data_IF_624202146055
#
_entry.id   IF_624202146055
#
_cell.length_a   1.000
_cell.length_b   1.000
_cell.length_c   1.000
_cell.angle_alpha   90.00
_cell.angle_beta   90.00
_cell.angle_gamma   90.00
#
_symmetry.space_group_name_H-M   'P 1'
#
loop_
_entity.id
_entity.type
_entity.pdbx_description
1 polymer ?
#
# COMPACT_ATOMS: atom_id res chain seq x y z
N UNK A 1 -10.39 -10.81 11.88
CA UNK A 1 -10.53 -9.19 12.61
C UNK A 1 -9.45 -8.24 11.74
N UNK A 2 -10.50 -6.63 12.11
CA UNK A 2 -9.61 -5.71 11.62
C UNK A 2 -8.27 -5.76 12.23
N UNK A 3 -6.92 -5.93 12.10
CA UNK A 3 -5.66 -5.10 12.44
C UNK A 3 -6.12 -3.48 12.32
N UNK A 4 -6.03 -3.49 13.91
CA UNK A 4 -6.14 -1.97 13.89
C UNK A 4 -4.60 -1.62 14.38
N UNK A 5 -4.32 -1.27 13.24
CA UNK A 5 -3.01 -0.01 13.08
C UNK A 5 -3.25 0.79 13.49
N UNK A 6 -2.32 1.21 14.27
CA UNK A 6 -2.45 2.80 14.62
C UNK A 6 -1.77 3.73 13.56
N UNK A 7 -2.39 4.92 13.44
CA UNK A 7 -1.84 5.84 12.19
C UNK A 7 -0.84 6.38 12.32
N UNK A 8 -0.34 6.23 13.71
CA UNK A 8 1.40 6.52 13.90
C UNK A 8 2.16 5.60 12.97
N UNK A 9 1.73 4.31 13.67
CA UNK A 9 2.66 2.70 12.75
C UNK A 9 2.29 2.72 11.42
N UNK A 10 0.96 3.30 10.35
CA UNK A 10 0.74 3.47 9.40
C UNK A 10 1.99 4.08 8.58
N UNK A 11 1.73 5.12 9.12
CA UNK A 11 3.08 6.69 8.84
C UNK A 11 4.19 6.25 8.88
N UNK A 12 4.75 5.34 9.50
CA UNK A 12 6.31 5.07 10.19
C UNK A 12 6.31 4.21 8.67
N UNK A 13 5.38 2.96 8.52
CA UNK A 13 5.77 2.07 7.48
C UNK A 13 5.82 3.08 6.08
N UNK A 14 5.16 3.97 5.98
CA UNK A 14 4.81 4.63 4.56
C UNK A 14 5.93 5.43 4.19
N UNK A 15 6.35 6.37 5.41
CA UNK A 15 7.79 7.23 5.66
C UNK A 15 8.82 6.08 4.76
N UNK A 16 9.01 4.64 5.56
CA UNK A 16 9.85 3.73 5.34
C UNK A 16 10.22 3.48 3.87
N UNK A 17 9.01 3.36 2.99
CA UNK A 17 9.23 2.89 1.91
C UNK A 17 9.05 4.28 0.32
N UNK A 18 8.40 5.20 0.98
CA UNK A 18 8.70 6.05 0.16
C UNK A 18 10.03 7.06 0.58
N UNK A 19 10.87 7.26 1.85
CA UNK A 19 11.81 7.90 2.04
C UNK A 19 13.00 7.25 1.79
N UNK A 20 13.15 5.83 2.17
CA UNK A 20 14.14 5.07 2.42
C UNK A 20 14.08 3.92 1.05
N UNK A 21 12.97 4.31 -0.05
CA UNK A 21 13.12 2.96 -1.04
C UNK A 21 12.66 1.76 -0.65
N UNK A 22 12.82 1.43 0.71
CA UNK A 22 12.36 0.09 1.06
C UNK A 22 11.87 -0.83 0.24
N UNK A 23 12.07 -1.89 0.07
CA UNK A 23 10.92 -3.10 -0.63
C UNK A 23 9.63 -3.63 0.37
N UNK A 24 8.77 -3.71 -0.27
CA UNK A 24 7.46 -4.25 0.14
C UNK A 24 8.14 -5.59 1.34
N UNK A 25 8.64 -6.64 0.87
CA UNK A 25 9.08 -7.43 1.53
C UNK A 25 9.84 -7.31 2.73
N UNK A 26 10.73 -6.44 2.16
CA UNK A 26 11.40 -5.99 3.44
C UNK A 26 10.80 -5.99 4.87
N UNK A 27 9.75 -4.96 4.51
CA UNK A 27 9.62 -4.53 5.74
C UNK A 27 8.12 -4.77 6.52
N UNK A 28 7.84 -6.14 5.14
CA UNK A 28 6.94 -6.75 5.72
C UNK A 28 7.14 -8.09 7.15
N UNK A 29 8.46 -8.07 6.79
CA UNK A 29 9.37 -9.12 7.19
C UNK A 29 9.94 -8.75 8.87
N UNK A 30 10.44 -7.09 8.14
CA UNK A 30 10.99 -6.63 9.63
C UNK A 30 9.47 -6.35 10.46
N UNK A 31 8.80 -5.73 10.13
CA UNK A 31 7.77 -5.16 10.96
C UNK A 31 6.67 -6.07 11.17
N UNK A 32 6.62 -7.69 10.62
CA UNK A 32 5.26 -8.11 11.17
C UNK A 32 4.18 -8.39 9.96
N UNK A 33 4.48 -7.28 9.15
CA UNK A 33 3.32 -6.35 7.97
C UNK A 33 2.80 -7.61 7.38
N UNK A 34 1.80 -8.09 6.82
CA UNK A 34 0.98 -8.47 5.59
C UNK A 34 0.99 -7.90 4.43
N UNK A 35 1.53 -8.04 3.44
CA UNK A 35 1.70 -7.54 2.07
C UNK A 35 0.75 -7.45 1.77
N UNK A 36 -0.37 -7.43 2.01
CA UNK A 36 -1.80 -6.86 1.47
C UNK A 36 -2.50 -5.63 2.52
N UNK A 37 -1.84 -5.49 3.67
CA UNK A 37 -1.98 -4.72 4.46
C UNK A 37 -0.87 -3.22 4.09
N UNK A 38 0.45 -3.81 3.46
CA UNK A 38 1.11 -2.15 2.74
C UNK A 38 0.66 -1.66 1.47
N UNK A 39 -0.19 -2.82 0.46
CA UNK A 39 -0.36 -2.57 -0.68
C UNK A 39 -1.37 -1.28 -0.30
N UNK A 40 -2.11 -1.89 0.36
CA UNK A 40 -3.99 -1.06 0.81
C UNK A 40 -3.31 0.19 1.34
N UNK A 41 -2.26 0.23 2.15
CA UNK A 41 -1.81 1.78 2.32
C UNK A 41 -0.93 2.37 1.63
N UNK A 42 -0.18 1.88 0.30
CA UNK A 42 0.25 2.30 -0.75
C UNK A 42 -1.17 2.63 -1.85
N UNK A 43 -1.93 1.77 -1.70
CA UNK A 43 -3.00 2.45 -2.60
C UNK A 43 -3.95 4.08 -2.04
N UNK A 44 -4.22 3.93 -0.69
CA UNK A 44 -5.20 4.68 0.43
C UNK A 44 -3.80 6.24 -0.16
N UNK A 45 -2.54 6.02 -0.20
CA UNK A 45 -1.65 7.27 -0.72
C UNK A 45 -1.80 7.59 -1.61
N UNK A 46 -2.09 6.56 -2.75
CA UNK A 46 -2.20 6.96 -3.89
C UNK A 46 -3.45 7.33 -4.55
N UNK A 47 -4.55 6.73 -3.25
CA UNK A 47 -5.68 7.46 -4.21
C UNK A 47 -6.32 9.03 -3.12
N UNK A 48 -5.66 9.49 -2.32
CA UNK A 48 -5.49 10.17 -1.49
C UNK A 48 -5.17 11.61 -2.20
N UNK A 49 -3.99 10.85 -3.41
CA UNK A 49 -3.32 11.91 -4.03
C UNK A 49 -4.30 11.79 -5.77
N UNK A 50 -4.85 10.77 -6.24
CA UNK A 50 -6.08 10.28 -7.33
C UNK A 50 -7.47 11.09 -7.27
N UNK A 51 -7.40 10.71 -6.22
CA UNK A 51 -9.12 10.97 -5.66
C UNK A 51 -9.45 12.08 -5.67
N UNK A 52 -8.28 13.48 -5.64
CA UNK A 52 -8.48 14.85 -5.83
C UNK A 52 -8.72 14.65 -7.55
N UNK A 53 -8.44 13.56 -8.28
CA UNK A 53 -8.13 14.26 -9.87
C UNK A 53 -9.44 13.21 -10.53
N UNK A 54 -9.55 12.08 -10.07
CA UNK A 54 -10.71 11.32 -10.96
C UNK A 54 -12.09 10.39 -10.18
N UNK A 55 -12.98 10.82 -10.58
CA UNK A 55 -14.58 10.03 -10.32
C UNK A 55 -14.16 8.44 -11.13
N UNK A 56 -14.49 7.61 -10.66
CA UNK A 56 -14.53 6.71 -11.14
C UNK A 56 -13.60 4.97 -10.98
N UNK A 57 -14.64 3.99 -10.07
CA UNK A 57 -14.11 2.97 -10.06
C UNK A 57 -13.75 1.65 -11.17
N UNK A 58 -12.49 1.66 -11.79
CA UNK A 58 -11.75 0.85 -12.51
C UNK A 58 -11.04 -0.53 -12.04
N UNK A 59 -11.79 -1.57 -12.33
CA UNK A 59 -11.49 -2.69 -11.94
C UNK A 59 -10.21 -3.06 -12.25
N UNK A 60 -9.40 -3.86 -11.20
CA UNK A 60 -8.33 -4.94 -11.53
C UNK A 60 -7.57 -5.35 -12.81
N UNK A 61 -6.15 -4.70 -12.71
CA UNK A 61 -6.08 -5.40 -14.10
C UNK A 61 -5.01 -6.62 -13.69
N UNK A 62 -5.70 -7.70 -14.12
CA UNK A 62 -5.23 -8.66 -14.25
C UNK A 62 -4.20 -9.16 -15.51
N UNK A 63 -3.30 -8.88 -15.30
CA UNK A 63 -2.07 -9.08 -16.02
C UNK A 63 -2.35 -11.15 -16.67
N UNK A 64 -2.98 -11.06 -17.71
CA UNK A 64 -2.48 -12.29 -18.47
C UNK A 64 -2.60 -11.99 -19.89
N UNK A 65 -1.11 -12.58 -20.10
CA UNK A 65 -0.19 -12.69 -20.61
C UNK A 65 0.04 -13.88 -21.22
N UNK A 66 -0.90 -14.41 -22.12
CA UNK A 66 -0.59 -15.78 -22.80
C UNK A 66 -0.36 -15.30 -24.72
N UNK A 67 0.46 -16.41 -24.62
CA UNK A 67 0.74 -16.25 -25.99
C UNK A 67 0.58 -16.32 -27.40
#
# INVERSE_FOLDING_TARGET
>A
MPQNYTPEFKKKIVRLRLEEGRTINSITTEYGISKETLRRWCREMKEECRTRRIIMPGKKHKVSLQA
#
